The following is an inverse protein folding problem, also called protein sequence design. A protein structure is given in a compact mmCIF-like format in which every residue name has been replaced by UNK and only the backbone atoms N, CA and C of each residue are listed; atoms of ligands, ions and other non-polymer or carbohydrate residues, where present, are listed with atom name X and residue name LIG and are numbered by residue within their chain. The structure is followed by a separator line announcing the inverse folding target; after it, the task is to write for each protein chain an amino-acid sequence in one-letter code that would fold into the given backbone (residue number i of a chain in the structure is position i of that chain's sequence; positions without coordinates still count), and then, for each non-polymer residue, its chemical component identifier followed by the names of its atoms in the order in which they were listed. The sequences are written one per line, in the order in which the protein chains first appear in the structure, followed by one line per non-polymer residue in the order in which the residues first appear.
data_IF_914045426322
#
_entry.id   IF_914045426322
#
_cell.length_a   1.000
_cell.length_b   1.000
_cell.length_c   1.000
_cell.angle_alpha   90.00
_cell.angle_beta   90.00
_cell.angle_gamma   90.00
#
_symmetry.space_group_name_H-M   'P 1'
#
loop_
_entity.id
_entity.type
_entity.pdbx_description
1 polymer ?
#
# COMPACT_ATOMS: atom_id res chain seq x y z
N UNK A 1 -17.77 -25.97 0.41
CA UNK A 1 -17.87 -24.42 1.58
C UNK A 1 -16.63 -23.78 1.08
N UNK A 2 -17.15 -22.72 0.15
CA UNK A 2 -16.00 -21.86 0.01
C UNK A 2 -15.38 -21.24 1.28
N UNK A 3 -13.66 -21.62 1.65
CA UNK A 3 -13.55 -20.44 2.31
C UNK A 3 -13.29 -19.19 2.05
N UNK A 4 -14.24 -18.31 2.70
CA UNK A 4 -13.91 -16.91 2.33
C UNK A 4 -12.43 -16.13 2.21
N UNK A 5 -11.94 -15.74 0.96
CA UNK A 5 -10.90 -15.26 0.57
C UNK A 5 -11.04 -14.24 2.13
N UNK A 6 -10.04 -14.14 3.39
CA UNK A 6 -9.99 -13.09 4.26
C UNK A 6 -8.85 -12.54 3.46
N UNK A 7 -9.40 -11.22 3.39
CA UNK A 7 -8.42 -9.88 3.08
C UNK A 7 -7.91 -9.84 3.96
N UNK A 8 -7.01 -9.55 3.93
CA UNK A 8 -6.15 -8.68 5.16
C UNK A 8 -7.06 -7.44 5.27
N UNK A 9 -8.02 -7.42 6.35
CA UNK A 9 -8.53 -6.23 6.62
C UNK A 9 -7.97 -5.37 8.21
N UNK A 10 -7.73 -4.18 7.75
CA UNK A 10 -7.64 -3.09 9.02
C UNK A 10 -8.61 -2.76 9.97
N UNK A 11 -8.19 -1.97 11.42
CA UNK A 11 -9.56 -1.59 11.73
C UNK A 11 -9.52 0.19 11.74
N UNK A 12 -10.33 0.42 11.41
CA UNK A 12 -10.75 1.88 11.83
C UNK A 12 -10.91 2.43 12.52
N UNK A 13 -10.61 2.90 13.21
CA UNK A 13 -11.05 3.31 14.88
C UNK A 13 -11.81 4.52 14.67
N UNK A 14 -12.46 5.21 16.18
CA UNK A 14 -13.42 6.33 16.09
C UNK A 14 -12.20 7.64 16.75
N UNK A 15 -11.24 7.24 16.99
CA UNK A 15 -10.14 7.74 17.59
C UNK A 15 -8.79 7.09 17.53
N UNK A 16 -7.77 8.04 17.95
CA UNK A 16 -5.96 7.78 17.74
C UNK A 16 -5.90 7.06 18.40
N UNK A 17 -6.32 5.59 18.54
CA UNK A 17 -6.03 4.57 19.68
C UNK A 17 -6.52 3.41 19.72
N UNK A 18 -5.51 2.24 19.52
CA UNK A 18 -6.29 1.02 19.33
C UNK A 18 -7.35 0.47 20.01
N UNK A 19 -7.59 1.77 21.45
CA UNK A 19 -8.24 1.18 21.90
C UNK A 19 -9.47 1.33 21.96
N UNK A 20 -9.74 2.74 20.88
CA UNK A 20 -10.84 2.76 20.44
C UNK A 20 -12.10 1.72 19.79
N UNK A 21 -13.09 2.55 19.71
CA UNK A 21 -14.41 1.92 19.06
C UNK A 21 -13.83 1.71 17.75
N UNK A 22 -13.98 0.16 17.08
CA UNK A 22 -13.61 -0.13 15.51
C UNK A 22 -15.05 0.83 15.21
N UNK A 23 -14.80 1.52 13.57
CA UNK A 23 -16.12 1.91 12.99
C UNK A 23 -16.43 1.71 11.50
N UNK A 24 -14.99 1.12 11.11
CA UNK A 24 -14.92 0.26 9.99
C UNK A 24 -13.43 -0.92 9.59
N UNK A 25 -13.95 -1.38 8.34
CA UNK A 25 -12.31 -2.16 8.10
C UNK A 25 -12.41 -1.44 7.05
N UNK A 26 -10.59 -1.66 6.36
CA UNK A 26 -9.88 -1.38 5.50
C UNK A 26 -9.23 -2.29 4.99
N UNK A 27 -9.11 -2.52 3.61
CA UNK A 27 -8.37 -3.56 2.82
C UNK A 27 -7.22 -3.22 2.44
N UNK A 28 -6.40 -4.41 2.29
CA UNK A 28 -5.12 -3.98 1.59
C UNK A 28 -5.30 -3.52 0.14
N UNK A 29 -4.91 -2.25 -0.36
CA UNK A 29 -4.99 -2.29 -1.50
C UNK A 29 -6.10 -0.74 -1.96
N UNK A 30 -6.74 -0.93 -0.76
CA UNK A 30 -8.08 0.43 -0.70
C UNK A 30 -7.09 1.78 -0.66
N UNK A 31 -7.87 2.29 -1.22
CA UNK A 31 -7.84 3.90 -1.62
C UNK A 31 -8.88 4.69 -0.68
N UNK A 32 -7.68 5.66 0.18
CA UNK A 32 -8.52 6.46 1.02
C UNK A 32 -8.18 7.76 1.15
N UNK A 33 -8.81 8.85 1.64
CA UNK A 33 -8.08 10.06 1.83
C UNK A 33 -7.62 10.37 2.58
N UNK A 34 -6.87 10.96 2.75
CA UNK A 34 -6.09 11.50 4.40
C UNK A 34 -6.23 12.78 4.41
N UNK A 35 -6.81 12.47 5.69
CA UNK A 35 -7.46 14.21 6.11
C UNK A 35 -6.84 14.76 7.03
N UNK A 36 -6.07 13.67 8.09
CA UNK A 36 -4.83 14.46 8.89
C UNK A 36 -4.22 13.46 9.73
N UNK A 37 -2.77 13.69 9.33
CA UNK A 37 -1.86 13.46 10.57
C UNK A 37 -1.89 13.66 11.87
N UNK A 38 -2.16 12.84 12.39
CA UNK A 38 -2.91 13.43 14.01
C UNK A 38 -1.81 12.88 14.93
N UNK A 39 -0.44 12.18 14.63
CA UNK A 39 0.53 11.71 15.26
C UNK A 39 1.32 10.86 13.86
N UNK A 40 2.45 10.43 14.35
CA UNK A 40 3.50 9.74 13.97
C UNK A 40 2.96 8.43 13.87
N UNK A 41 2.02 8.03 14.97
CA UNK A 41 1.34 6.57 14.87
C UNK A 41 -0.46 6.61 14.26
N UNK A 42 -0.66 7.36 14.05
CA UNK A 42 -2.41 7.41 14.28
C UNK A 42 -2.25 8.61 12.67
N UNK A 43 -3.18 8.14 12.24
CA UNK A 43 -3.62 9.13 10.53
C UNK A 43 -5.05 9.64 10.51
N UNK A 44 -5.99 10.43 10.20
CA UNK A 44 -7.42 10.48 10.03
C UNK A 44 -7.47 10.00 8.53
N UNK A 45 -8.24 9.39 8.46
CA UNK A 45 -9.22 8.88 6.43
C UNK A 45 -10.44 8.99 6.53
N UNK A 46 -10.61 9.44 5.50
CA UNK A 46 -11.64 8.88 4.87
C UNK A 46 -12.08 7.92 3.72
N UNK A 47 -12.78 7.28 3.58
CA UNK A 47 -13.39 6.15 2.96
C UNK A 47 -14.10 6.64 2.14
N UNK A 48 -14.46 6.01 0.69
CA UNK A 48 -14.80 6.45 -0.67
C UNK A 48 -16.65 6.83 -0.50
N UNK A 49 -17.32 6.01 0.97
CA UNK A 49 -18.59 6.03 0.96
C UNK A 49 -18.54 7.04 2.29
N UNK A 50 -17.55 7.95 2.24
CA UNK A 50 -17.62 9.06 3.34
C UNK A 50 -17.35 8.89 4.82
N UNK A 51 -17.15 7.44 4.90
CA UNK A 51 -16.71 6.93 6.35
C UNK A 51 -15.71 7.76 7.36
N UNK A 52 -15.43 8.13 8.18
CA UNK A 52 -14.09 8.38 8.67
C UNK A 52 -13.62 7.60 9.71
N UNK A 53 -12.29 7.65 10.08
CA UNK A 53 -12.14 7.61 11.33
C UNK A 53 -10.32 7.59 11.26
N UNK A 54 -9.77 7.05 12.08
CA UNK A 54 -7.81 6.31 12.63
C UNK A 54 -7.43 5.61 11.98
N UNK A 55 -6.70 5.00 11.19
CA UNK A 55 -5.95 3.87 11.04
C UNK A 55 -4.41 4.22 11.87
N UNK A 56 -3.45 3.14 11.88
CA UNK A 56 -2.12 3.19 11.54
C UNK A 56 -1.63 3.59 10.84
N UNK A 57 -0.72 4.88 10.72
CA UNK A 57 -0.21 6.00 10.06
C UNK A 57 0.60 4.97 9.02
N UNK A 58 1.42 3.55 9.74
CA UNK A 58 2.40 2.59 8.49
C UNK A 58 1.68 1.80 7.87
N UNK A 59 0.09 2.06 8.11
CA UNK A 59 -1.03 1.16 6.96
C UNK A 59 -0.99 1.91 5.58
N UNK A 60 -0.53 3.16 5.61
CA UNK A 60 -0.77 4.37 4.58
C UNK A 60 0.68 4.39 3.75
N UNK A 61 0.25 4.31 2.66
CA UNK A 61 1.66 4.52 1.80
C UNK A 61 1.27 5.72 0.64
N UNK A 62 1.42 6.83 0.95
CA UNK A 62 1.75 7.86 -0.43
C UNK A 62 2.22 8.37 -1.44
N UNK A 63 3.05 6.83 -1.54
CA UNK A 63 3.90 6.45 -2.65
C UNK A 63 3.46 6.31 -3.89
N UNK A 64 3.66 7.73 -4.91
CA UNK A 64 2.77 6.75 -6.60
C UNK A 64 2.11 7.20 -6.96
N UNK A 65 1.13 8.00 -5.86
CA UNK A 65 -0.02 8.08 -6.35
C UNK A 65 0.63 10.01 -7.48
N UNK A 66 1.30 9.99 -8.42
CA UNK A 66 0.83 10.97 -9.85
C UNK A 66 -0.28 11.10 -9.46
N UNK A 67 -1.13 12.14 -9.64
CA UNK A 67 -2.36 12.61 -9.99
C UNK A 67 -3.06 11.96 -11.36
N UNK A 68 -3.69 11.16 -11.02
CA UNK A 68 -4.39 10.64 -12.37
C UNK A 68 -5.41 11.66 -12.12
N UNK A 69 -5.55 12.28 -12.95
CA UNK A 69 -6.71 13.43 -13.28
C UNK A 69 -8.51 12.35 -13.11
N UNK A 70 -8.73 11.59 -11.84
CA UNK A 70 -9.93 11.36 -11.69
C UNK A 70 -9.79 12.43 -10.73
N UNK A 71 -11.51 13.35 -10.95
CA UNK A 71 -11.47 14.83 -10.02
C UNK A 71 -12.00 13.64 -8.80
N UNK A 72 -11.12 13.62 -7.64
CA UNK A 72 -11.32 13.09 -6.27
C UNK A 72 -11.86 14.71 -6.08
N UNK A 73 -13.13 13.89 -5.17
CA UNK A 73 -14.13 15.34 -4.61
C UNK A 73 -13.63 15.72 -3.60
N UNK A 74 -13.57 17.30 -3.62
CA UNK A 74 -13.38 18.10 -2.64
C UNK A 74 -13.65 17.95 -1.52
N UNK A 75 -12.96 17.92 0.03
CA UNK A 75 -13.57 17.49 0.84
C UNK A 75 -13.89 19.03 2.13
N UNK A 76 -14.56 19.05 2.47
CA UNK A 76 -14.86 20.36 3.26
C UNK A 76 -15.14 19.94 4.32
N UNK A 77 -14.96 20.73 5.51
CA UNK A 77 -15.37 20.40 7.24
C UNK A 77 -15.94 21.17 7.63
N UNK A 78 -17.47 21.28 8.16
CA UNK A 78 -17.98 22.17 8.87
C UNK A 78 -17.33 23.30 10.38
N UNK A 79 -17.43 24.41 10.09
CA UNK A 79 -16.72 24.78 11.38
C UNK A 79 -17.65 24.99 12.17
N UNK A 80 -18.84 25.18 12.38
CA UNK A 80 -20.09 25.06 13.00
C UNK A 80 -21.40 24.23 12.79
N UNK A 81 -22.23 23.73 14.02
CA UNK A 81 -23.73 23.46 13.66
C UNK A 81 -24.46 24.13 12.35
N UNK A 82 -24.55 23.53 11.31
CA UNK A 82 -25.38 24.08 9.83
C UNK A 82 -26.40 23.26 9.90
N UNK A 83 -27.36 23.73 9.05
CA UNK A 83 -28.88 23.41 8.26
C UNK A 83 -28.15 23.37 6.68
N UNK A 84 -28.30 21.79 6.59
CA UNK A 84 -28.34 21.28 4.96
C UNK A 84 -29.76 21.66 4.12
N UNK A 85 -29.11 22.94 3.38
CA UNK A 85 -30.48 23.49 2.47
C UNK A 85 -30.80 22.57 1.34
N UNK A 86 -31.82 22.41 0.72
CA UNK A 86 -32.62 22.07 -0.43
C UNK A 86 -32.23 22.77 -1.69
N UNK A 87 -31.82 23.85 -1.94
CA UNK A 87 -31.43 24.75 -2.75
C UNK A 87 -30.44 26.03 -1.73
N UNK A 88 -29.56 26.68 -3.25
CA UNK A 88 -28.63 27.90 -2.36
C UNK A 88 -28.97 29.07 -2.41
N UNK A 89 -30.32 29.07 -1.44
CA UNK A 89 -30.87 30.30 -0.93
C UNK A 89 -31.14 30.49 0.63
N UNK A 90 -31.29 31.11 1.53
CA UNK A 90 -31.34 31.15 2.88
C UNK A 90 -32.70 30.91 3.57
N UNK A 91 -33.46 31.06 2.97
CA UNK A 91 -34.50 31.01 3.00
C UNK A 91 -35.35 29.28 2.41
N UNK A 92 -34.55 28.38 1.71
CA UNK A 92 -35.00 27.45 1.64
C UNK A 92 -34.60 26.31 2.55
N UNK A 93 -36.39 24.99 2.49
CA UNK A 93 -36.34 24.22 3.06
C UNK A 93 -35.10 23.48 4.05
N UNK A 94 -34.85 23.45 5.39
CA UNK A 94 -34.12 22.42 5.57
C UNK A 94 -34.11 20.93 5.07
N UNK A 95 -33.08 20.02 4.40
CA UNK A 95 -33.52 18.83 4.50
C UNK A 95 -32.57 17.53 5.46
N UNK A 96 -31.53 18.50 6.04
CA UNK A 96 -30.58 18.27 6.86
C UNK A 96 -29.83 19.12 7.85
N UNK A 97 -29.27 18.39 9.35
CA UNK A 97 -28.17 19.21 9.61
C UNK A 97 -27.39 18.97 10.45
N UNK A 98 -25.65 19.23 9.97
CA UNK A 98 -24.73 18.96 10.44
C UNK A 98 -24.14 19.49 11.70
N UNK A 99 -23.43 18.71 12.50
CA UNK A 99 -23.06 19.24 13.72
C UNK A 99 -21.18 19.80 13.15
N UNK A 100 -20.66 20.34 14.27
CA UNK A 100 -19.29 20.96 13.75
C UNK A 100 -18.63 20.02 13.56
N UNK A 101 -17.18 20.41 12.46
CA UNK A 101 -16.23 19.34 12.53
C UNK A 101 -16.81 17.98 11.68
N UNK A 102 -17.98 17.84 11.14
CA UNK A 102 -18.20 16.60 10.18
C UNK A 102 -17.74 16.62 8.85
N UNK A 103 -17.05 15.94 8.04
CA UNK A 103 -16.81 15.88 6.96
C UNK A 103 -17.72 15.96 6.16
N UNK A 104 -17.64 16.24 4.65
CA UNK A 104 -18.62 16.20 3.56
C UNK A 104 -17.47 16.47 2.05
N UNK A 105 -18.37 15.58 1.37
CA UNK A 105 -17.83 15.81 -0.17
C UNK A 105 -18.21 17.22 -0.81
N UNK A 106 -17.65 17.88 -1.37
CA UNK A 106 -17.76 19.14 -1.99
C UNK A 106 -18.03 18.64 -3.59
N UNK A 107 -19.65 18.87 -3.77
CA UNK A 107 -19.80 18.84 -5.40
C UNK A 107 -19.51 19.71 -6.08
N UNK A 108 -19.61 20.83 -5.99
CA UNK A 108 -19.29 22.16 -6.33
C UNK A 108 -18.23 23.25 -5.54
N UNK A 109 -17.27 23.66 -6.60
CA UNK A 109 -16.09 24.76 -5.97
C UNK A 109 -17.24 25.66 -4.76
N UNK A 110 -16.87 25.71 -4.04
CA UNK A 110 -16.85 26.64 -2.75
C UNK A 110 -16.60 27.72 -3.28
N UNK A 111 -15.57 28.25 -4.11
CA UNK A 111 -15.71 29.84 -4.00
C UNK A 111 -16.08 30.34 -5.44
N UNK A 112 -17.23 29.56 -5.97
CA UNK A 112 -17.83 30.78 -7.22
C UNK A 112 -19.09 31.01 -6.32
N UNK A 113 -19.82 30.96 -4.92
CA UNK A 113 -21.30 30.89 -4.87
C UNK A 113 -20.86 31.28 -3.32
N UNK A 114 -22.22 31.78 -2.78
CA UNK A 114 -22.48 32.01 -1.32
C UNK A 114 -22.89 30.40 -0.60
N UNK A 115 -22.97 29.77 -1.40
CA UNK A 115 -23.38 28.28 -0.74
C UNK A 115 -22.71 27.09 -2.00
N UNK A 116 -22.23 26.28 -1.21
CA UNK A 116 -21.29 25.11 -1.64
C UNK A 116 -22.25 23.83 -1.78
N UNK A 117 -22.59 23.18 -2.89
CA UNK A 117 -23.12 21.85 -2.59
C UNK A 117 -22.44 20.71 -2.58
N UNK A 118 -22.95 19.95 -1.18
CA UNK A 118 -22.47 19.18 -0.71
C UNK A 118 -23.02 17.66 -0.87
N UNK A 119 -22.06 16.43 -0.10
CA UNK A 119 -23.09 15.38 0.12
C UNK A 119 -22.52 14.70 1.13
N UNK A 120 -22.84 14.05 2.08
CA UNK A 120 -22.73 13.27 3.49
C UNK A 120 -23.32 11.69 3.46
N UNK A 121 -22.41 10.85 3.15
CA UNK A 121 -22.30 9.54 3.14
C UNK A 121 -23.32 9.43 1.83
N UNK A 122 -23.92 9.65 1.14
CA UNK A 122 -24.63 9.65 -0.44
C UNK A 122 -26.04 9.39 0.23
N UNK A 123 -26.12 9.94 1.33
CA UNK A 123 -27.49 9.97 2.29
C UNK A 123 -27.95 11.64 2.65
N UNK A 124 -27.15 12.36 2.27
CA UNK A 124 -27.85 13.93 2.53
C UNK A 124 -26.79 14.65 1.31
N UNK A 125 -27.87 15.29 0.24
CA UNK A 125 -27.20 16.08 -0.72
C UNK A 125 -27.82 17.33 -0.14
N UNK A 126 -27.24 18.64 -0.49
CA UNK A 126 -28.26 19.74 -0.43
C UNK A 126 -27.02 20.80 -0.38
N UNK A 127 -27.19 22.19 0.05
CA UNK A 127 -26.21 23.53 0.33
C UNK A 127 -26.14 24.19 1.50
N UNK A 128 -24.74 24.10 1.56
CA UNK A 128 -24.34 24.95 2.69
C UNK A 128 -23.85 25.98 2.73
N UNK A 129 -23.86 27.04 3.70
CA UNK A 129 -23.15 28.12 3.35
C UNK A 129 -21.82 28.15 3.33
N UNK A 130 -21.02 28.62 2.26
CA UNK A 130 -19.56 28.31 1.99
C UNK A 130 -18.96 28.85 2.79
N UNK A 131 -19.44 30.30 3.86
CA UNK A 131 -18.81 31.07 4.85
C UNK A 131 -18.45 29.96 6.39
N UNK A 132 -19.47 28.39 6.07
CA UNK A 132 -19.13 27.65 7.28
C UNK A 132 -18.65 26.24 7.69
N UNK A 133 -18.01 26.50 6.04
CA UNK A 133 -17.07 25.12 5.56
C UNK A 133 -15.70 25.82 5.06
N UNK A 134 -14.44 24.75 5.57
CA UNK A 134 -13.57 24.60 5.55
C UNK A 134 -13.38 24.00 4.29
N UNK A 135 -12.17 24.17 2.97
CA UNK A 135 -11.92 23.09 2.55
C UNK A 135 -10.34 22.43 3.02
N UNK A 136 -10.83 21.27 2.88
CA UNK A 136 -9.42 20.22 3.56
C UNK A 136 -9.37 19.74 2.43
N UNK A 137 -7.35 20.18 2.31
CA UNK A 137 -6.14 19.76 1.43
C UNK A 137 -6.82 18.20 1.79
N UNK A 138 -7.00 17.19 0.79
CA UNK A 138 -7.08 15.65 1.25
C UNK A 138 -5.74 15.42 -0.06
N UNK A 139 -4.90 14.76 0.97
CA UNK A 139 -4.03 13.23 -0.18
C UNK A 139 -4.86 12.19 -0.02
N UNK A 140 -4.42 11.14 -1.29
CA UNK A 140 -4.72 10.60 -1.61
C UNK A 140 -3.95 9.37 -0.89
N UNK A 141 -3.96 8.36 -0.46
CA UNK A 141 -3.53 6.83 -0.04
C UNK A 141 -3.79 5.85 -0.23
N UNK A 142 -2.65 4.78 -0.41
CA UNK A 142 -3.08 3.61 -0.29
C UNK A 142 -2.55 2.91 0.69
N UNK A 143 -3.96 2.14 1.14
CA UNK A 143 -3.97 0.91 2.42
C UNK A 143 -2.71 -0.34 2.07
N UNK A 144 -1.96 -0.43 2.56
CA UNK A 144 -0.64 -1.64 2.48
C UNK A 144 -0.16 -1.60 4.17
N UNK A 145 -0.66 -3.17 4.22
CA UNK A 145 -0.22 -3.67 4.86
C UNK A 145 1.88 -3.82 4.92
N UNK A 146 2.10 -3.60 6.10
CA UNK A 146 3.57 -3.60 6.19
C UNK A 146 3.92 -5.08 6.37
N UNK A 147 4.45 -5.94 5.39
CA UNK A 147 4.90 -7.23 5.41
C UNK A 147 5.09 -7.66 6.57
N UNK A 148 4.93 -9.23 7.30
CA UNK A 148 5.69 -9.69 8.34
C UNK A 148 6.13 -11.10 7.65
N UNK A 149 7.34 -11.30 8.28
CA UNK A 149 7.83 -12.72 8.43
C UNK A 149 7.03 -13.65 9.53
N UNK A 150 6.26 -14.84 8.74
CA UNK A 150 5.74 -15.85 9.10
C UNK A 150 6.56 -16.99 8.88
N UNK A 151 6.11 -18.22 10.53
CA UNK A 151 7.18 -19.35 10.43
C UNK A 151 6.44 -20.32 9.23
N UNK A 152 4.93 -19.82 8.87
CA UNK A 152 4.44 -20.93 7.55
C UNK A 152 3.88 -19.60 6.65
N UNK A 153 4.34 -20.59 5.79
CA UNK A 153 3.64 -19.89 4.43
C UNK A 153 2.57 -20.21 3.22
N UNK A 154 1.61 -19.29 2.59
CA UNK A 154 1.51 -20.41 1.47
C UNK A 154 1.92 -21.78 1.43
N UNK A 155 0.46 -22.32 0.63
CA UNK A 155 0.73 -23.92 0.26
C UNK A 155 0.22 -24.06 -1.29
N UNK A 156 -0.21 -23.38 -1.55
CA UNK A 156 -0.42 -23.28 -3.10
C UNK A 156 0.05 -22.43 -4.08
N UNK A 157 -0.03 -22.95 -5.54
CA UNK A 157 0.33 -21.40 -6.27
C UNK A 157 -0.85 -20.24 -6.56
N UNK A 158 -1.85 -20.68 -6.14
CA UNK A 158 -2.95 -19.65 -6.23
C UNK A 158 -2.71 -18.68 -5.06
N UNK A 159 -2.43 -19.34 -3.73
CA UNK A 159 -2.35 -17.95 -2.44
C UNK A 159 -1.05 -17.53 -2.76
N UNK A 160 -0.01 -18.07 -3.31
CA UNK A 160 1.45 -17.33 -3.67
C UNK A 160 0.79 -16.54 -4.19
N UNK A 161 0.39 -16.53 -5.68
CA UNK A 161 -0.50 -15.39 -6.72
C UNK A 161 -0.79 -13.93 -6.27
N UNK A 162 -1.88 -14.81 -4.85
CA UNK A 162 -2.70 -13.37 -4.37
C UNK A 162 -1.97 -12.89 -3.56
N UNK A 163 -0.76 -13.40 -2.41
CA UNK A 163 0.11 -13.19 -1.47
C UNK A 163 1.08 -12.11 -2.36
N UNK A 164 1.42 -12.25 -3.71
CA UNK A 164 2.55 -11.27 -4.70
C UNK A 164 1.75 -10.54 -4.78
N UNK A 165 0.49 -10.18 -5.20
CA UNK A 165 -0.08 -9.02 -5.28
C UNK A 165 -0.01 -7.94 -4.31
N UNK A 166 -0.52 -8.12 -3.06
CA UNK A 166 0.01 -7.69 -2.15
C UNK A 166 1.27 -7.22 -1.40
N UNK A 167 1.88 -8.01 -1.88
CA UNK A 167 3.32 -7.85 -1.93
C UNK A 167 4.00 -6.51 -2.75
N UNK A 168 3.25 -6.66 -4.11
CA UNK A 168 3.55 -5.97 -4.86
C UNK A 168 3.34 -4.29 -4.43
N UNK A 169 1.92 -4.26 -4.03
CA UNK A 169 1.97 -3.00 -3.41
C UNK A 169 2.37 -2.14 -2.30
N UNK A 170 3.59 -3.14 -1.99
CA UNK A 170 4.28 -2.63 -0.98
C UNK A 170 5.69 -2.70 -1.04
N UNK A 171 6.32 -3.50 -2.58
CA UNK A 171 7.49 -3.66 -3.19
C UNK A 171 6.97 -3.15 -4.68
N UNK A 172 6.75 -1.85 -4.58
CA UNK A 172 5.93 -1.31 -6.10
C UNK A 172 7.23 -0.99 -6.88
N UNK A 173 6.78 -1.69 -8.67
CA UNK A 173 7.98 -0.84 -9.19
C UNK A 173 8.29 0.25 -9.01
N UNK A 174 9.53 0.31 -9.49
CA UNK A 174 10.59 1.77 -9.54
C UNK A 174 10.64 2.67 -7.92
N UNK A 175 10.43 1.38 -6.98
CA UNK A 175 10.96 2.18 -5.77
C UNK A 175 12.58 1.14 -5.49
N UNK A 176 13.72 1.73 -4.90
CA UNK A 176 14.31 1.01 -3.97
C UNK A 176 14.35 -0.01 -2.66
N UNK A 177 14.60 -1.24 -2.64
CA UNK A 177 14.50 -2.15 -1.93
C UNK A 177 16.02 -1.70 -0.94
N UNK A 178 15.38 -0.23 0.43
CA UNK A 178 16.81 0.18 0.28
C UNK A 178 15.89 0.84 2.03
N UNK A 179 17.22 1.45 2.50
CA UNK A 179 16.67 2.50 3.71
C UNK A 179 17.37 3.89 3.56
N UNK A 180 17.60 4.25 2.00
CA UNK A 180 18.02 5.29 1.90
C UNK A 180 19.21 5.84 2.41
N UNK A 181 20.53 5.29 3.02
CA UNK A 181 21.40 5.78 3.37
C UNK A 181 21.95 4.93 5.17
N UNK A 182 20.55 4.58 5.29
CA UNK A 182 20.53 4.21 6.87
C UNK A 182 21.42 2.22 6.62
N UNK A 183 22.08 2.18 8.18
CA UNK A 183 22.92 0.47 8.00
C UNK A 183 21.36 -0.61 7.27
N UNK A 184 22.30 -1.32 6.44
CA UNK A 184 21.60 -1.92 5.31
C UNK A 184 21.09 -3.34 6.74
N UNK A 185 21.36 -3.42 7.69
CA UNK A 185 20.85 -4.36 8.71
C UNK A 185 19.27 -3.43 9.33
N UNK A 186 18.97 -2.35 9.47
CA UNK A 186 18.28 -1.69 10.12
C UNK A 186 16.66 -2.32 9.60
N UNK A 187 16.65 -2.40 8.62
CA UNK A 187 15.14 -2.55 8.46
C UNK A 187 14.96 -3.67 6.86
N UNK A 188 14.70 -4.64 7.06
CA UNK A 188 15.03 -5.47 5.76
C UNK A 188 13.20 -4.84 5.11
N UNK A 189 12.58 -4.75 5.22
CA UNK A 189 11.21 -3.79 4.81
C UNK A 189 11.20 -2.90 4.33
N UNK A 190 13.12 -1.53 4.24
CA UNK A 190 12.74 -0.39 4.08
C UNK A 190 12.65 -0.66 2.42
N UNK A 191 11.82 0.39 2.27
CA UNK A 191 11.72 0.54 0.87
C UNK A 191 11.39 2.43 0.53
N UNK A 192 12.73 2.84 -0.96
CA UNK A 192 12.62 4.18 -0.39
C UNK A 192 12.36 4.72 -2.31
N UNK A 193 12.20 5.93 -2.21
CA UNK A 193 12.05 6.47 -3.69
C UNK A 193 13.45 6.99 -3.96
N UNK A 194 14.76 6.55 -3.22
CA UNK A 194 15.85 7.01 -3.86
C UNK A 194 16.40 6.15 -3.76
N UNK A 195 17.70 6.09 -4.76
CA UNK A 195 18.78 5.19 -4.86
C UNK A 195 19.88 4.67 -3.80
N UNK A 196 20.41 3.37 -3.54
CA UNK A 196 21.84 3.23 -3.21
C UNK A 196 22.85 4.24 -3.73
N UNK A 197 23.56 4.70 -2.82
CA UNK A 197 24.90 5.40 -3.78
C UNK A 197 26.00 4.47 -2.73
N UNK A 198 26.43 3.41 -3.94
CA UNK A 198 27.51 2.50 -3.68
C UNK A 198 28.87 2.85 -3.81
N UNK A 199 29.06 4.06 -4.14
CA UNK A 199 30.67 4.52 -4.30
C UNK A 199 31.07 4.97 -3.10
N UNK A 200 31.10 5.17 -2.21
CA UNK A 200 31.56 5.14 -0.42
C UNK A 200 31.99 4.01 -0.25
N UNK A 201 33.40 3.36 0.06
CA UNK A 201 33.62 2.89 1.24
C UNK A 201 33.01 2.39 2.38
N UNK A 202 32.04 1.14 1.86
CA UNK A 202 31.09 0.54 2.87
C UNK A 202 29.81 0.29 2.00
N UNK A 203 29.38 -0.87 1.82
CA UNK A 203 27.81 -0.99 1.39
C UNK A 203 26.88 -0.77 2.39
N UNK A 204 27.08 0.38 3.29
CA UNK A 204 26.42 0.29 4.54
C UNK A 204 24.62 0.84 3.79
N UNK A 205 24.57 1.15 2.33
CA UNK A 205 23.04 1.72 2.09
C UNK A 205 22.22 0.79 1.65
N UNK A 206 22.70 -0.41 1.38
CA UNK A 206 21.28 -2.02 0.46
C UNK A 206 21.15 -2.68 1.41
N UNK A 207 19.98 -3.06 1.53
CA UNK A 207 19.09 -3.63 2.16
C UNK A 207 19.79 -5.44 2.18
N UNK A 208 19.58 -6.14 3.31
CA UNK A 208 19.78 -7.44 3.37
C UNK A 208 18.89 -8.30 3.90
N UNK A 209 19.08 -9.65 3.50
CA UNK A 209 18.27 -10.29 4.06
C UNK A 209 18.99 -11.72 3.74
N UNK A 210 19.15 -12.56 4.76
CA UNK A 210 20.42 -13.33 4.74
C UNK A 210 19.58 -15.04 5.22
N UNK A 211 18.32 -14.77 5.63
CA UNK A 211 17.28 -15.85 6.04
C UNK A 211 17.30 -16.94 5.82
N UNK A 212 17.33 -17.49 4.36
CA UNK A 212 17.79 -18.84 3.57
C UNK A 212 18.79 -18.71 2.88
N UNK A 213 19.53 -17.56 2.51
CA UNK A 213 20.15 -17.80 1.53
C UNK A 213 21.61 -18.57 1.91
N UNK A 214 21.91 -18.41 3.07
CA UNK A 214 23.35 -20.07 3.66
C UNK A 214 22.92 -21.18 3.33
N UNK A 215 21.51 -21.31 3.28
CA UNK A 215 20.71 -23.20 3.30
C UNK A 215 21.37 -23.12 1.80
N UNK A 216 20.83 -22.66 0.76
CA UNK A 216 21.23 -22.81 -0.80
C UNK A 216 22.09 -22.39 -1.76
N UNK A 217 22.96 -21.33 -1.32
CA UNK A 217 23.96 -20.61 -1.63
C UNK A 217 24.75 -19.89 -0.52
N UNK A 218 25.66 -21.03 -0.41
CA UNK A 218 26.23 -21.17 1.03
C UNK A 218 27.61 -20.31 0.69
N UNK A 219 27.99 -20.12 -0.85
CA UNK A 219 29.16 -19.54 -1.31
C UNK A 219 28.48 -17.85 -1.47
N UNK A 220 27.86 -17.45 -1.12
CA UNK A 220 27.17 -16.25 -0.93
C UNK A 220 26.20 -15.77 0.36
N UNK A 221 27.29 -15.66 1.41
CA UNK A 221 27.33 -15.34 3.09
C UNK A 221 25.74 -13.93 3.31
N UNK A 222 26.36 -13.19 2.27
CA UNK A 222 25.57 -12.05 2.42
C UNK A 222 24.32 -11.76 1.56
N UNK A 223 23.09 -12.18 1.98
CA UNK A 223 21.95 -11.78 1.60
C UNK A 223 21.41 -10.20 1.47
N UNK A 224 22.36 -9.53 0.32
CA UNK A 224 21.94 -8.19 -0.13
C UNK A 224 22.10 -8.10 -1.75
N UNK A 225 21.13 -6.96 -1.91
CA UNK A 225 20.66 -6.81 -3.31
C UNK A 225 19.75 -8.00 -3.43
N UNK A 226 19.48 -8.37 -5.18
CA UNK A 226 19.00 -9.01 -5.45
C UNK A 226 18.85 -10.42 -5.31
N UNK A 227 19.89 -11.07 -4.29
CA UNK A 227 19.90 -12.13 -3.43
C UNK A 227 19.01 -11.82 -2.48
N UNK A 228 19.31 -11.17 -1.72
CA UNK A 228 18.80 -10.87 -0.64
C UNK A 228 17.16 -10.40 -0.62
N UNK A 229 16.97 -9.43 -1.85
CA UNK A 229 15.36 -9.24 -1.96
C UNK A 229 14.90 -10.49 -2.38
N UNK A 230 15.41 -11.45 -3.05
CA UNK A 230 14.64 -12.66 -3.73
C UNK A 230 13.86 -13.63 -2.94
N UNK A 231 15.25 -13.90 -1.91
CA UNK A 231 15.34 -14.40 -0.19
C UNK A 231 14.36 -13.71 0.33
N UNK A 232 13.96 -12.60 0.81
CA UNK A 232 13.08 -12.02 1.26
C UNK A 232 11.64 -12.22 1.29
N UNK A 233 11.28 -12.28 0.02
CA UNK A 233 9.92 -12.28 -0.90
C UNK A 233 9.72 -14.03 -0.70
N UNK A 234 10.72 -14.68 -1.39
CA UNK A 234 10.51 -16.09 -0.67
C UNK A 234 9.93 -16.59 0.81
N UNK A 235 11.07 -16.23 1.67
CA UNK A 235 10.55 -15.84 3.14
C UNK A 235 8.44 -15.58 3.51
N UNK A 236 8.40 -14.49 2.77
CA UNK A 236 7.22 -13.71 2.81
C UNK A 236 6.11 -14.82 2.02
N UNK A 237 6.38 -15.62 1.51
CA UNK A 237 5.50 -16.25 0.80
C UNK A 237 5.16 -17.63 1.36
N UNK A 238 6.42 -18.28 1.79
CA UNK A 238 6.58 -19.77 2.23
C UNK A 238 6.64 -19.91 3.55
N UNK A 239 7.24 -18.76 4.26
CA UNK A 239 7.78 -18.97 5.72
C UNK A 239 8.99 -19.42 5.73
N UNK A 240 9.76 -18.64 6.57
CA UNK A 240 11.11 -18.64 7.17
C UNK A 240 11.54 -20.03 7.76
N UNK A 241 10.80 -21.25 7.54
CA UNK A 241 11.30 -22.51 8.46
C UNK A 241 10.73 -23.53 7.05
N UNK A 242 10.45 -22.70 5.41
CA UNK A 242 9.74 -23.78 4.34
C UNK A 242 11.16 -24.47 3.89
N UNK A 243 10.38 -25.74 3.60
CA UNK A 243 12.01 -26.86 2.85
C UNK A 243 12.12 -26.08 1.79
N UNK A 244 13.08 -26.19 1.17
CA UNK A 244 13.88 -25.50 -0.40
C UNK A 244 14.41 -27.00 -1.09
N UNK A 245 13.99 -26.90 -2.70
CA UNK A 245 14.12 -28.14 -3.08
C UNK A 245 14.96 -27.52 -4.76
N UNK A 246 16.25 -27.77 -4.67
CA UNK A 246 17.06 -27.16 -6.08
C UNK A 246 16.64 -28.06 -7.61
N UNK A 247 16.47 -27.22 -8.21
CA UNK A 247 15.95 -28.10 -9.41
C UNK A 247 16.82 -27.23 -10.29
N UNK A 248 17.27 -27.92 -11.82
CA UNK A 248 17.73 -27.03 -13.06
C UNK A 248 16.61 -27.10 -14.50
N UNK A 249 15.45 -27.00 -14.01
CA UNK A 249 14.46 -27.82 -14.87
C UNK A 249 13.58 -26.60 -14.78
N UNK A 250 13.77 -25.69 -16.50
CA UNK A 250 12.74 -25.15 -16.43
C UNK A 250 11.58 -25.21 -16.63
N UNK A 251 10.76 -26.39 -16.91
CA UNK A 251 9.80 -26.85 -17.02
C UNK A 251 9.19 -26.91 -15.83
N UNK A 252 10.11 -26.52 -14.83
CA UNK A 252 9.22 -27.15 -13.32
C UNK A 252 9.33 -25.96 -12.34
N UNK A 253 9.72 -24.73 -13.24
CA UNK A 253 9.60 -23.32 -13.00
C UNK A 253 8.06 -22.94 -12.48
N UNK A 254 7.92 -22.58 -11.33
CA UNK A 254 6.46 -22.27 -10.61
C UNK A 254 6.40 -20.74 -10.11
N UNK A 255 5.27 -20.12 -9.89
CA UNK A 255 5.13 -18.76 -9.14
C UNK A 255 5.43 -18.97 -7.73
N UNK A 256 6.23 -17.71 -7.13
CA UNK A 256 7.52 -17.97 -6.16
C UNK A 256 8.65 -18.35 -5.79
N UNK A 257 9.20 -19.20 -7.44
CA UNK A 257 10.23 -19.88 -7.25
C UNK A 257 11.74 -18.65 -7.14
N UNK A 258 12.27 -18.73 -6.43
CA UNK A 258 13.55 -18.33 -6.87
C UNK A 258 14.58 -18.60 -7.68
N UNK A 259 14.96 -17.83 -8.66
CA UNK A 259 15.78 -18.10 -9.65
C UNK A 259 17.06 -17.54 -9.19
N UNK A 260 18.17 -18.59 -9.23
CA UNK A 260 19.54 -17.99 -9.65
C UNK A 260 20.49 -18.04 -11.60
N UNK A 261 20.50 -16.99 -11.98
CA UNK A 261 21.01 -16.81 -13.06
C UNK A 261 22.50 -16.78 -12.82
N UNK A 262 23.30 -17.77 -12.82
CA UNK A 262 25.06 -17.88 -12.40
C UNK A 262 25.61 -17.44 -13.43
N UNK A 263 25.74 -17.18 -14.45
CA UNK A 263 26.03 -16.37 -15.26
C UNK A 263 25.84 -14.84 -15.64
N UNK A 264 25.00 -14.48 -14.66
CA UNK A 264 24.53 -12.90 -14.51
C UNK A 264 24.62 -12.67 -13.07
N UNK A 265 25.18 -13.79 -12.08
CA UNK A 265 25.07 -13.23 -10.36
C UNK A 265 23.90 -12.49 -10.06
N UNK A 266 22.92 -13.33 -11.21
CA UNK A 266 21.34 -12.16 -10.69
C UNK A 266 20.25 -13.27 -10.01
N UNK A 267 19.46 -12.79 -8.97
CA UNK A 267 18.83 -13.41 -8.40
C UNK A 267 17.17 -12.67 -8.62
N UNK A 268 16.48 -14.01 -8.84
CA UNK A 268 15.02 -13.40 -9.02
C UNK A 268 14.06 -14.02 -8.77
N UNK A 269 13.03 -13.24 -8.70
CA UNK A 269 11.40 -14.59 -8.12
C UNK A 269 10.29 -14.11 -9.01
N UNK A 270 10.10 -15.54 -9.21
CA UNK A 270 8.58 -15.57 -10.48
C UNK A 270 7.51 -15.17 -10.15
N UNK A 271 7.30 -14.48 -10.43
CA UNK A 271 5.26 -13.81 -10.29
C UNK A 271 4.09 -14.27 -11.39
N UNK A 272 4.80 -14.93 -12.28
CA UNK A 272 3.94 -15.51 -13.97
C UNK A 272 4.56 -16.17 -14.69
N UNK A 273 4.14 -17.76 -14.64
CA UNK A 273 4.29 -19.00 -15.51
C UNK A 273 3.03 -18.64 -16.75
N UNK A 274 3.35 -18.83 -17.83
CA UNK A 274 2.45 -18.98 -18.76
C UNK A 274 3.12 -20.01 -20.07
N UNK A 275 2.82 -19.77 -21.47
CA UNK A 275 2.78 -20.58 -22.33
C UNK A 275 2.67 -19.20 -23.70
N UNK A 276 3.26 -18.97 -24.57
CA UNK A 276 3.25 -17.94 -25.19
C UNK A 276 2.72 -18.88 -26.78
N UNK A 277 1.68 -18.17 -27.92
CA UNK A 277 1.29 -18.44 -28.59
C UNK A 277 2.06 -19.50 -29.75
N UNK A 278 2.83 -19.30 -29.55
CA UNK A 278 3.95 -20.59 -30.22
C UNK A 278 4.45 -21.36 -29.27
N UNK A 279 3.91 -21.76 -28.69
CA UNK A 279 3.86 -23.00 -27.65
C UNK A 279 5.17 -22.94 -26.11
N UNK A 280 5.98 -21.93 -27.16
CA UNK A 280 6.93 -21.68 -25.89
C UNK A 280 6.68 -20.90 -24.09
N UNK A 281 7.78 -21.50 -23.49
CA UNK A 281 7.07 -20.82 -22.03
C UNK A 281 7.77 -19.91 -21.64
N UNK A 282 7.35 -19.28 -20.66
CA UNK A 282 7.91 -17.77 -19.87
C UNK A 282 7.55 -17.69 -19.00
N UNK A 283 8.41 -17.27 -18.22
CA UNK A 283 8.32 -16.21 -16.83
C UNK A 283 8.36 -15.10 -16.73
N UNK A 284 7.46 -14.58 -15.78
CA UNK A 284 7.62 -13.23 -15.03
C UNK A 284 8.24 -13.17 -13.87
N UNK A 285 9.13 -12.07 -13.76
CA UNK A 285 9.92 -11.77 -12.26
C UNK A 285 9.64 -10.79 -12.15
N UNK A 286 9.70 -10.50 -10.48
CA UNK A 286 10.36 -9.40 -9.87
C UNK A 286 11.89 -9.30 -9.48
N UNK A 287 12.31 -8.61 -9.46
CA UNK A 287 13.55 -8.60 -9.43
C UNK A 287 14.24 -6.84 -8.94
N UNK A 288 15.49 -6.87 -7.66
CA UNK A 288 16.36 -5.21 -7.75
C UNK A 288 17.41 -5.42 -8.70
N UNK A 289 17.79 -4.66 -8.79
CA UNK A 289 19.14 -4.01 -9.08
C UNK A 289 19.65 -4.89 -10.58
N UNK A 290 18.23 -4.69 -11.85
CA UNK A 290 18.18 -5.08 -12.84
C UNK A 290 19.55 -4.94 -13.97
N UNK A 291 19.60 -3.62 -13.88
CA UNK A 291 20.89 -2.13 -13.96
C UNK A 291 21.71 -2.40 -13.86
N UNK A 292 22.46 -2.99 -14.76
CA UNK A 292 23.67 -3.15 -14.78
C UNK A 292 24.91 -1.88 -14.80
N UNK A 293 24.60 -0.83 -15.64
CA UNK A 293 24.67 0.56 -16.13
C UNK A 293 24.79 1.30 -15.07
N UNK A 294 24.28 0.95 -13.39
CA UNK A 294 24.73 2.37 -12.66
C UNK A 294 25.24 2.48 -11.65
#
# INVERSE_FOLDING_TARGET
AFASEESNTHALHSGPSSLSVVTAKIADGDTVQVLEHTSADWTRIALEDGTTGYCDSTLLSIRGHAATDTETPAVGETLSPVSVLSAPEADAPAVGRLAANVYVSLLSDAAEGAYAEISVKDQITGYIDADLIRPVQTETATVIARPTLAEKGVKTEAEAREKLKSLALYFEDGLYWNCAGAPADADMFCVTGTPCVHSVEGYASCNTYSGKTDAYFPEYSDGTQCLGYASLLSALLFGTEAPVTIHYDFDRVRVGDHIRLIDLEHSVLVTETGTQADGSRYVRVTEVNADYES
#
